data_IF_301214450295
#
_entry.id   IF_301214450295
#
_cell.length_a   1.000
_cell.length_b   1.000
_cell.length_c   1.000
_cell.angle_alpha   90.00
_cell.angle_beta   90.00
_cell.angle_gamma   90.00
#
_symmetry.space_group_name_H-M   'P 1'
#
loop_
_entity.id
_entity.type
_entity.pdbx_description
1 polymer ?
#
# COMPACT_ATOMS: atom_id res chain seq x y z
N UNK A 1 -12.61 2.58 4.91
CA UNK A 1 -10.90 1.93 4.68
C UNK A 1 -10.92 0.99 6.26
N UNK A 2 -10.68 -0.43 5.91
CA UNK A 2 -10.53 -1.31 7.18
C UNK A 2 -8.70 -1.85 6.70
N UNK A 3 -8.09 -1.17 7.52
CA UNK A 3 -6.70 -2.00 7.94
C UNK A 3 -6.32 -3.13 8.78
N UNK A 4 -5.91 -4.12 8.03
CA UNK A 4 -5.53 -5.55 8.96
C UNK A 4 -4.35 -6.25 8.41
N UNK A 5 -3.55 -6.55 9.67
CA UNK A 5 -2.50 -7.43 9.53
C UNK A 5 -1.63 -7.28 10.87
N UNK A 6 -0.62 -8.17 10.11
CA UNK A 6 0.26 -8.70 11.78
C UNK A 6 2.24 -8.49 11.22
N UNK A 7 2.67 -8.02 11.80
CA UNK A 7 4.48 -7.95 11.08
C UNK A 7 4.32 -6.71 9.78
N UNK A 8 4.58 -7.59 9.22
CA UNK A 8 5.75 -6.96 7.91
C UNK A 8 4.30 -7.13 6.73
N UNK A 9 3.39 -8.21 7.18
CA UNK A 9 2.14 -8.54 6.21
C UNK A 9 0.75 -7.49 6.54
N UNK A 10 0.56 -6.25 5.63
CA UNK A 10 -0.76 -5.81 5.91
C UNK A 10 -1.85 -5.31 5.04
N UNK A 11 -2.56 -5.51 4.86
CA UNK A 11 -3.52 -5.56 4.07
C UNK A 11 -4.50 -4.43 4.10
N UNK A 12 -4.81 -3.15 3.39
CA UNK A 12 -5.52 -2.30 3.54
C UNK A 12 -6.89 -2.77 2.08
N UNK A 13 -8.29 -2.57 3.15
CA UNK A 13 -9.57 -3.42 2.15
C UNK A 13 -10.53 -2.04 1.78
N UNK A 14 -10.22 -1.41 0.76
CA UNK A 14 -11.22 -0.74 -0.34
C UNK A 14 -13.11 -1.35 -0.34
N UNK A 15 -13.72 -0.55 -0.03
CA UNK A 15 -15.06 -0.62 -0.57
C UNK A 15 -15.40 -0.16 -2.10
N UNK A 16 -14.42 -0.34 -2.85
CA UNK A 16 -14.25 -0.07 -4.43
C UNK A 16 -12.49 -0.71 -4.59
N UNK A 17 -13.15 -0.60 -6.10
CA UNK A 17 -11.53 -1.14 -6.93
C UNK A 17 -10.30 -0.38 -6.24
N UNK A 18 -9.36 -0.70 -6.06
CA UNK A 18 -8.17 -0.42 -5.71
C UNK A 18 -6.87 -0.28 -6.76
N UNK A 19 -7.36 -0.91 -7.82
CA UNK A 19 -6.83 -0.92 -8.79
C UNK A 19 -6.17 1.10 -9.29
N UNK A 20 -6.75 1.33 -9.32
CA UNK A 20 -6.58 2.93 -9.39
C UNK A 20 -5.48 3.31 -8.49
N UNK A 21 -5.33 3.10 -7.22
CA UNK A 21 -4.62 3.60 -6.23
C UNK A 21 -3.29 2.42 -5.99
N UNK A 22 -3.30 1.39 -6.86
CA UNK A 22 -1.85 0.54 -7.29
C UNK A 22 -1.34 1.36 -8.27
N UNK A 23 -2.28 1.57 -9.38
CA UNK A 23 -0.69 2.72 -10.49
C UNK A 23 -0.22 3.79 -9.96
N UNK A 24 -1.22 4.42 -9.16
CA UNK A 24 -0.71 6.23 -8.61
C UNK A 24 0.42 5.93 -7.68
N UNK A 25 0.36 4.12 -6.91
CA UNK A 25 1.88 3.79 -5.80
C UNK A 25 2.79 3.41 -6.99
N UNK A 26 2.48 3.12 -7.86
CA UNK A 26 3.71 2.31 -9.19
C UNK A 26 4.06 3.82 -9.60
N UNK A 27 3.26 5.07 -9.98
CA UNK A 27 3.83 6.72 -10.49
C UNK A 27 4.82 6.63 -9.38
N UNK A 28 4.55 6.84 -8.17
CA UNK A 28 5.07 7.24 -6.76
C UNK A 28 6.45 6.42 -6.30
N UNK A 29 6.81 5.43 -7.08
CA UNK A 29 8.14 4.06 -6.83
C UNK A 29 7.47 3.41 -6.12
N UNK A 30 6.44 3.02 -5.32
CA UNK A 30 5.97 1.86 -4.71
C UNK A 30 5.11 1.22 -5.27
N UNK A 31 5.52 -0.17 -5.40
CA UNK A 31 5.15 -1.48 -5.61
C UNK A 31 3.90 -1.92 -5.08
N UNK A 32 2.45 -2.28 -5.50
CA UNK A 32 1.58 -3.13 -4.54
C UNK A 32 0.92 -3.85 -6.00
N UNK A 33 -0.08 -4.59 -5.13
CA UNK A 33 -1.04 -5.63 -5.90
C UNK A 33 -2.09 -5.32 -4.87
N UNK A 34 -3.40 -5.37 -5.85
CA UNK A 34 -4.71 -5.31 -5.46
C UNK A 34 -4.72 -7.13 -5.43
N UNK A 35 -5.48 -7.54 -4.48
CA UNK A 35 -6.33 -8.80 -4.27
C UNK A 35 -8.11 -8.77 -3.95
N UNK A 36 -8.68 -9.70 -4.57
CA UNK A 36 -9.98 -9.78 -5.10
C UNK A 36 -10.38 -8.69 -5.79
N UNK A 37 -9.81 -7.52 -5.91
CA UNK A 37 -9.88 -5.81 -6.96
C UNK A 37 -10.09 -5.02 -5.57
N UNK A 38 -9.91 -5.54 -4.45
CA UNK A 38 -10.48 -4.84 -3.58
C UNK A 38 -9.13 -4.21 -2.00
N UNK A 39 -8.46 -5.13 -2.08
CA UNK A 39 -7.56 -4.87 -1.00
C UNK A 39 -5.87 -4.75 -1.63
N UNK A 40 -5.71 -3.86 -1.33
CA UNK A 40 -4.00 -3.97 -1.19
C UNK A 40 -3.32 -4.44 -0.40
N UNK A 41 -2.32 -5.16 -1.00
CA UNK A 41 -1.79 -5.86 0.47
C UNK A 41 -0.09 -5.60 0.22
N UNK A 42 0.15 -4.94 1.62
CA UNK A 42 2.13 -4.48 1.74
C UNK A 42 2.81 -5.60 2.64
N UNK A 43 4.06 -6.33 1.50
CA UNK A 43 4.77 -7.33 1.65
C UNK A 43 6.35 -6.87 1.66
N UNK A 44 6.59 -6.20 2.29
CA UNK A 44 8.42 -5.93 1.75
C UNK A 44 9.38 -6.91 2.16
N UNK A 45 10.46 -6.77 1.97
CA UNK A 45 11.30 -7.56 2.26
C UNK A 45 11.53 -7.83 3.93
N UNK A 46 11.91 -8.91 4.54
CA UNK A 46 12.40 -8.35 6.17
C UNK A 46 13.56 -7.44 6.48
N UNK A 47 14.34 -7.88 5.28
CA UNK A 47 15.50 -6.52 5.20
C UNK A 47 14.84 -5.19 5.01
N UNK A 48 14.16 -4.82 5.15
CA UNK A 48 13.95 -3.47 4.96
C UNK A 48 13.74 -2.86 5.87
N UNK A 49 14.31 -1.48 6.05
CA UNK A 49 14.86 -0.70 6.97
C UNK A 49 13.87 0.68 7.69
N UNK A 50 13.98 1.13 8.90
CA UNK A 50 12.99 2.00 9.18
C UNK A 50 12.68 3.08 8.14
N UNK A 51 13.54 3.87 7.97
CA UNK A 51 13.95 4.37 6.94
C UNK A 51 13.08 4.86 5.53
N UNK A 52 13.25 3.14 5.04
CA UNK A 52 12.50 2.81 3.80
C UNK A 52 11.41 3.13 4.04
N UNK A 53 10.67 1.91 5.39
CA UNK A 53 9.25 2.39 5.64
C UNK A 53 8.74 3.41 5.95
N UNK A 54 9.20 4.37 6.73
CA UNK A 54 9.08 5.97 6.93
C UNK A 54 8.43 6.70 5.28
N UNK A 55 9.50 6.05 4.50
CA UNK A 55 9.33 6.86 3.36
C UNK A 55 8.17 6.51 2.45
N UNK A 56 8.06 4.91 2.25
CA UNK A 56 6.74 4.17 2.06
C UNK A 56 5.52 4.72 2.26
N UNK A 57 5.42 4.67 3.38
CA UNK A 57 4.08 5.31 4.17
C UNK A 57 4.31 7.01 3.73
N UNK A 58 4.85 7.71 3.95
CA UNK A 58 4.79 8.92 2.96
C UNK A 58 4.24 9.08 1.53
N UNK A 59 4.60 8.01 0.69
CA UNK A 59 4.56 8.15 -0.61
C UNK A 59 2.56 7.35 -0.69
N UNK A 60 2.38 6.31 0.63
CA UNK A 60 0.90 6.03 0.21
C UNK A 60 0.03 6.80 0.76
N UNK A 61 0.71 7.68 1.67
CA UNK A 61 -0.25 8.90 2.12
C UNK A 61 -0.57 9.62 1.05
N UNK A 62 0.03 10.55 0.04
CA UNK A 62 0.59 11.02 -0.67
C UNK A 62 -1.14 10.42 -1.86
N UNK A 63 -0.78 9.37 -2.26
CA UNK A 63 -1.63 8.78 -2.63
C UNK A 63 -2.84 8.54 -2.24
N UNK A 64 -3.02 8.37 -1.30
CA UNK A 64 -4.78 8.14 -0.32
C UNK A 64 -5.06 9.61 -0.15
N UNK A 65 -4.44 10.61 0.31
CA UNK A 65 -4.93 12.05 0.02
C UNK A 65 -5.11 12.50 -1.36
N UNK A 66 -4.76 12.20 -2.22
CA UNK A 66 -5.29 12.42 -3.66
C UNK A 66 -6.36 12.48 -4.45
N UNK A 67 -6.93 11.17 -4.06
CA UNK A 67 -7.85 10.14 -4.48
C UNK A 67 -9.11 10.03 -3.22
#
# INVERSE_FOLDING_TARGET
LEVRGKGLLIGMVFDHKAEPYCEALKEEGVLAHETHETVIRFAPPLVISKEEIDWAISKIKKVLENK
#
